data_IF_720093770885
#
_entry.id   IF_720093770885
#
_cell.length_a   1.000
_cell.length_b   1.000
_cell.length_c   1.000
_cell.angle_alpha   90.00
_cell.angle_beta   90.00
_cell.angle_gamma   90.00
#
_symmetry.space_group_name_H-M   'P 1'
#
loop_
_entity.id
_entity.type
_entity.pdbx_description
1 polymer ?
#
# COMPACT_ATOMS: atom_id res chain seq x y z
N UNK A 1 7.43 -18.12 5.42
CA UNK A 1 6.57 -18.13 4.14
C UNK A 1 4.93 -18.17 4.94
N UNK A 2 4.04 -17.59 4.99
CA UNK A 2 2.94 -18.00 5.64
C UNK A 2 2.19 -18.64 4.29
N UNK A 3 1.46 -20.22 4.20
CA UNK A 3 1.32 -19.85 3.22
C UNK A 3 -0.33 -19.69 3.23
N UNK A 4 -0.82 -18.77 2.46
CA UNK A 4 -2.58 -18.39 2.36
C UNK A 4 -3.31 -19.28 2.07
N UNK A 5 -4.61 -19.81 3.03
CA UNK A 5 -5.14 -20.51 3.34
C UNK A 5 -6.25 -20.59 2.27
N UNK A 6 -7.22 -21.82 2.03
CA UNK A 6 -7.99 -21.56 0.85
C UNK A 6 -9.59 -20.80 1.45
N UNK A 7 -10.29 -20.69 0.87
CA UNK A 7 -11.21 -19.44 1.60
C UNK A 7 -12.07 -20.07 2.82
N UNK A 8 -12.29 -21.17 2.40
CA UNK A 8 -12.78 -22.50 3.16
C UNK A 8 -12.33 -23.01 4.72
N UNK A 9 -11.25 -22.85 4.69
CA UNK A 9 -10.16 -22.75 5.69
C UNK A 9 -9.47 -21.60 6.22
N UNK A 10 -9.60 -20.55 5.46
CA UNK A 10 -9.31 -19.00 6.60
C UNK A 10 -10.77 -18.70 7.25
N UNK A 11 -10.93 -18.48 8.70
CA UNK A 11 -11.68 -17.84 9.60
C UNK A 11 -11.95 -16.39 9.18
N UNK A 12 -10.87 -15.79 8.58
CA UNK A 12 -11.04 -14.10 8.36
C UNK A 12 -11.66 -14.30 6.77
N UNK A 13 -11.73 -14.75 6.27
CA UNK A 13 -12.57 -15.06 4.83
C UNK A 13 -14.00 -15.60 5.26
N UNK A 14 -14.48 -16.55 5.95
CA UNK A 14 -15.34 -16.67 5.98
C UNK A 14 -16.27 -16.04 7.18
N UNK A 15 -15.39 -15.39 8.06
CA UNK A 15 -16.24 -14.41 8.73
C UNK A 15 -16.56 -13.23 7.94
N UNK A 16 -15.29 -12.50 7.32
CA UNK A 16 -16.07 -11.45 6.16
C UNK A 16 -16.96 -11.57 5.37
N UNK A 17 -17.00 -12.51 4.50
CA UNK A 17 -18.21 -13.21 3.54
C UNK A 17 -20.06 -13.25 4.50
N UNK A 18 -19.72 -13.57 5.82
CA UNK A 18 -20.96 -13.30 6.67
C UNK A 18 -21.46 -11.92 6.67
N UNK A 19 -20.64 -10.76 7.01
CA UNK A 19 -20.54 -9.74 7.19
C UNK A 19 -20.72 -8.79 6.26
N UNK A 20 -20.34 -9.53 4.87
CA UNK A 20 -20.73 -8.89 3.62
C UNK A 20 -21.94 -9.37 3.34
N UNK A 21 -22.45 -10.69 3.30
CA UNK A 21 -23.78 -11.10 3.34
C UNK A 21 -24.78 -10.22 4.04
N UNK A 22 -24.84 -9.49 5.02
CA UNK A 22 -25.55 -8.38 5.85
C UNK A 22 -25.72 -7.34 5.43
N UNK A 23 -24.83 -6.88 4.65
CA UNK A 23 -24.42 -5.50 3.87
C UNK A 23 -23.62 -4.83 4.42
N UNK A 24 -22.45 -5.64 4.99
CA UNK A 24 -21.21 -4.98 6.35
C UNK A 24 -20.10 -5.11 5.26
N UNK A 25 -19.64 -3.85 4.99
CA UNK A 25 -18.28 -3.86 4.21
C UNK A 25 -17.11 -4.36 5.07
N UNK A 26 -16.32 -4.77 4.73
CA UNK A 26 -15.29 -5.53 5.19
C UNK A 26 -14.05 -5.06 4.73
N UNK A 27 -13.14 -4.55 5.52
CA UNK A 27 -11.62 -3.41 4.92
C UNK A 27 -10.06 -4.70 5.53
N UNK A 28 -9.26 -5.37 4.90
CA UNK A 28 -8.23 -5.95 5.56
C UNK A 28 -6.92 -5.16 5.03
N UNK A 29 -5.82 -5.18 5.80
CA UNK A 29 -4.65 -5.04 5.35
C UNK A 29 -3.98 -6.03 4.56
N UNK A 30 -3.22 -5.54 3.91
CA UNK A 30 -2.31 -6.25 2.80
C UNK A 30 -1.33 -6.83 3.38
N UNK A 31 -1.20 -6.84 4.69
CA UNK A 31 0.30 -7.24 5.73
C UNK A 31 1.13 -6.36 5.46
N UNK A 32 2.58 -6.68 6.12
CA UNK A 32 3.53 -6.13 6.50
C UNK A 32 4.81 -7.08 5.75
N UNK A 33 4.71 -8.36 5.58
CA UNK A 33 5.63 -8.76 5.01
C UNK A 33 5.81 -8.64 3.28
N UNK A 34 5.67 -7.32 2.84
CA UNK A 34 6.51 -7.62 1.18
C UNK A 34 7.50 -7.51 0.62
N UNK A 35 7.65 -8.53 -0.10
CA UNK A 35 6.53 -7.98 -1.45
C UNK A 35 5.95 -9.73 -1.31
N UNK A 36 5.32 -10.56 -0.46
CA UNK A 36 4.41 -11.43 -0.57
C UNK A 36 2.78 -11.85 -0.65
N UNK A 37 2.12 -12.38 -0.80
CA UNK A 37 0.84 -12.56 -0.93
C UNK A 37 -0.44 -12.63 -0.25
N UNK A 38 -1.62 -11.73 -0.23
CA UNK A 38 -2.10 -12.37 0.49
C UNK A 38 -3.74 -11.70 0.11
N UNK A 39 -5.55 -12.71 0.17
CA UNK A 39 -6.52 -12.30 0.48
C UNK A 39 -7.49 -11.37 -0.43
N UNK A 40 -8.58 -12.20 -0.72
CA UNK A 40 -9.86 -11.73 -1.24
C UNK A 40 -10.91 -10.18 -1.05
N UNK A 41 -10.58 -10.13 0.31
CA UNK A 41 -11.05 -8.47 0.58
C UNK A 41 -10.95 -7.18 0.26
N UNK A 42 -11.27 -5.66 0.36
CA UNK A 42 -10.97 -4.80 0.11
C UNK A 42 -9.56 -4.53 1.04
N UNK A 43 -8.61 -4.75 -0.10
CA UNK A 43 -7.00 -5.21 0.60
C UNK A 43 -6.33 -3.77 0.68
N UNK A 44 -5.65 -3.49 1.70
CA UNK A 44 -5.26 -1.92 1.85
C UNK A 44 -3.37 -2.27 1.77
N UNK A 45 -3.09 -1.36 0.83
CA UNK A 45 -1.66 -1.11 1.02
C UNK A 45 -0.96 0.18 1.38
N UNK A 46 -0.12 0.23 1.92
CA UNK A 46 0.54 1.35 2.89
C UNK A 46 1.22 2.10 1.89
N UNK A 47 0.97 3.89 2.01
CA UNK A 47 1.95 4.38 1.24
C UNK A 47 2.02 5.78 2.14
N UNK A 48 2.63 6.40 1.45
CA UNK A 48 3.61 7.99 2.15
C UNK A 48 2.48 8.43 2.15
N UNK A 49 2.56 9.60 3.42
CA UNK A 49 1.84 11.12 3.38
C UNK A 49 3.13 11.92 2.85
N UNK A 50 2.64 13.43 2.76
CA UNK A 50 3.69 14.26 2.03
C UNK A 50 4.15 15.09 3.57
N UNK A 51 3.81 14.23 4.58
CA UNK A 51 5.23 14.81 5.86
C UNK A 51 6.01 14.46 6.36
N UNK A 52 6.84 14.85 6.67
CA UNK A 52 8.41 14.63 7.45
C UNK A 52 9.09 14.89 8.47
N UNK A 53 9.94 14.62 9.73
CA UNK A 53 10.04 15.24 10.73
C UNK A 53 11.94 14.89 10.51
N UNK A 54 11.62 16.49 9.65
CA UNK A 54 13.52 16.36 9.24
C UNK A 54 14.20 16.50 10.27
N UNK A 55 15.14 16.00 10.47
CA UNK A 55 16.56 16.37 11.11
C UNK A 55 17.96 15.42 10.12
N UNK A 56 19.11 16.36 9.95
CA UNK A 56 20.13 16.48 9.43
C UNK A 56 21.38 16.10 9.74
N UNK A 57 21.83 15.32 9.21
CA UNK A 57 23.12 14.98 9.78
C UNK A 57 24.40 15.67 8.73
N UNK A 58 25.10 16.49 9.87
CA UNK A 58 25.99 17.45 8.77
C UNK A 58 27.58 16.68 9.59
N UNK A 59 27.69 16.36 8.13
CA UNK A 59 28.95 15.77 7.90
C UNK A 59 30.52 17.23 7.76
N UNK A 60 30.93 17.00 8.61
CA UNK A 60 31.93 18.10 8.48
C UNK A 60 33.04 18.07 7.56
N UNK A 61 32.77 19.38 6.35
CA UNK A 61 33.74 19.38 5.19
C UNK A 61 32.92 18.13 4.23
N UNK A 62 31.98 17.39 4.32
CA UNK A 62 31.16 16.32 3.94
C UNK A 62 29.72 16.75 3.41
N UNK A 63 29.46 16.09 2.41
CA UNK A 63 27.48 16.07 2.39
C UNK A 63 26.86 16.27 3.16
N UNK A 64 25.60 16.77 3.23
CA UNK A 64 24.38 16.98 4.57
C UNK A 64 23.95 15.38 4.13
N UNK A 65 23.84 15.11 4.99
CA UNK A 65 22.94 13.62 4.89
C UNK A 65 21.30 14.20 5.28
N UNK A 66 20.46 13.93 4.61
CA UNK A 66 18.88 13.63 5.37
C UNK A 66 18.62 12.70 5.84
N UNK A 67 18.48 12.98 7.21
CA UNK A 67 17.14 12.19 8.27
C UNK A 67 16.28 12.29 8.67
N UNK A 68 15.47 11.66 9.84
CA UNK A 68 14.00 12.25 10.19
C UNK A 68 14.41 11.63 11.36
N UNK A 69 13.15 12.39 12.41
CA UNK A 69 13.62 12.25 13.93
C UNK A 69 12.60 12.02 14.57
N UNK A 70 11.78 11.53 15.27
CA UNK A 70 10.46 11.89 15.82
C UNK A 70 10.90 12.79 17.33
N UNK A 71 11.52 12.72 17.91
CA UNK A 71 12.41 13.41 19.43
C UNK A 71 13.27 14.11 18.79
N UNK A 72 12.86 15.62 18.65
CA UNK A 72 13.89 16.84 18.29
C UNK A 72 14.40 17.46 19.52
N UNK A 73 15.64 17.72 19.64
CA UNK A 73 16.15 18.69 20.72
C UNK A 73 16.07 20.30 20.38
N UNK A 74 15.31 20.96 21.31
CA UNK A 74 14.98 22.08 21.18
C UNK A 74 15.85 22.93 21.17
N UNK A 75 17.27 22.80 21.61
CA UNK A 75 18.37 23.06 21.32
C UNK A 75 19.56 22.52 20.82
N UNK A 76 19.64 22.41 19.52
CA UNK A 76 20.56 22.13 19.10
C UNK A 76 22.58 22.25 19.17
N UNK A 77 23.18 21.63 19.89
CA UNK A 77 24.51 22.01 19.71
C UNK A 77 25.22 21.90 18.57
N UNK A 78 25.91 22.69 17.78
CA UNK A 78 26.82 22.76 16.60
C UNK A 78 27.89 22.19 17.20
N UNK A 79 28.27 22.02 18.28
CA UNK A 79 29.59 21.16 18.41
C UNK A 79 29.71 19.48 17.55
N UNK A 80 30.28 20.00 16.91
CA UNK A 80 30.97 18.45 16.09
C UNK A 80 31.34 17.21 17.09
N UNK A 81 30.41 16.26 16.90
CA UNK A 81 30.77 15.13 17.53
C UNK A 81 32.08 14.35 16.41
N UNK A 82 33.30 13.58 17.30
CA UNK A 82 33.30 12.59 15.89
C UNK A 82 32.53 11.13 15.66
N UNK A 83 32.70 10.93 14.62
CA UNK A 83 31.69 9.43 13.98
C UNK A 83 32.38 8.52 14.00
N UNK A 84 31.63 7.30 14.62
CA UNK A 84 32.09 5.98 14.45
C UNK A 84 31.53 5.01 13.90
N UNK A 85 32.03 4.24 12.97
CA UNK A 85 31.66 3.35 12.38
C UNK A 85 32.76 2.21 11.78
N UNK A 86 31.64 0.67 12.00
CA UNK A 86 32.86 -0.26 11.93
C UNK A 86 31.88 -1.55 11.19
N UNK A 87 32.93 -2.03 10.31
CA UNK A 87 31.68 -2.99 9.52
C UNK A 87 31.66 -4.48 10.41
N UNK A 88 32.64 -4.45 11.05
CA UNK A 88 32.74 -5.93 12.12
C UNK A 88 31.25 -5.86 13.08
N UNK A 89 31.22 -4.42 13.24
CA UNK A 89 29.87 -3.83 14.39
C UNK A 89 28.95 -3.10 13.88
N UNK A 90 28.78 -3.22 12.46
CA UNK A 90 27.98 -2.60 11.60
C UNK A 90 26.38 -2.40 12.22
N UNK A 91 25.75 -3.30 12.93
CA UNK A 91 24.55 -3.46 14.18
C UNK A 91 24.49 -2.19 15.04
N UNK A 92 25.51 -2.47 15.42
CA UNK A 92 25.72 -1.66 17.15
C UNK A 92 25.43 -2.74 17.96
N UNK A 93 25.78 -3.96 17.98
CA UNK A 93 25.89 -4.78 19.03
C UNK A 93 26.86 -4.58 20.42
N UNK A 94 27.36 -3.56 20.78
CA UNK A 94 28.32 -2.83 21.70
C UNK A 94 27.10 -2.78 23.05
N UNK A 95 28.27 -2.90 24.20
CA UNK A 95 27.66 -3.39 25.72
C UNK A 95 27.25 -1.82 25.97
N UNK A 96 26.82 -2.11 27.09
CA UNK A 96 26.12 -0.44 27.70
C UNK A 96 27.59 -0.12 28.71
N UNK A 97 29.04 -0.83 28.91
CA UNK A 97 30.13 -0.60 29.33
C UNK A 97 31.45 -0.14 28.17
N UNK A 98 31.33 0.07 27.09
CA UNK A 98 32.01 0.22 25.90
C UNK A 98 32.53 1.22 26.06
N UNK A 99 33.53 1.92 26.74
CA UNK A 99 33.89 3.18 26.66
C UNK A 99 34.51 3.68 25.55
N UNK A 100 34.47 2.73 24.76
CA UNK A 100 35.41 3.13 23.06
C UNK A 100 34.52 3.85 22.21
N UNK A 101 33.16 3.95 22.59
CA UNK A 101 32.14 4.90 22.06
C UNK A 101 31.67 5.76 22.80
N UNK A 102 31.94 6.37 23.89
CA UNK A 102 31.94 7.71 24.74
C UNK A 102 32.07 9.09 23.80
N UNK A 103 31.09 9.88 23.95
CA UNK A 103 31.27 11.08 22.69
C UNK A 103 31.64 10.83 21.51
N UNK A 104 30.78 9.99 20.88
CA UNK A 104 31.15 9.36 19.68
C UNK A 104 29.40 9.61 18.91
N UNK A 105 29.49 9.90 17.29
CA UNK A 105 28.06 9.52 16.91
C UNK A 105 28.37 8.36 16.24
N UNK A 106 27.59 7.39 16.76
CA UNK A 106 27.45 6.12 16.19
C UNK A 106 26.59 5.60 14.86
N UNK A 107 27.28 5.32 13.76
CA UNK A 107 26.48 4.80 12.74
C UNK A 107 26.10 3.44 12.82
N UNK A 108 24.69 2.65 12.47
CA UNK A 108 24.29 1.30 12.65
C UNK A 108 23.46 1.14 11.70
N UNK A 109 23.43 0.16 11.36
CA UNK A 109 22.53 -0.36 10.10
C UNK A 109 22.00 -1.21 10.89
N UNK A 110 20.37 -1.00 10.33
CA UNK A 110 19.17 -1.71 10.97
C UNK A 110 19.39 -3.60 9.92
N UNK A 111 18.77 -4.82 11.15
CA UNK A 111 19.04 -5.54 10.25
C UNK A 111 17.57 -6.24 9.80
N UNK A 112 16.98 -6.07 8.64
CA UNK A 112 15.91 -6.42 8.71
C UNK A 112 15.02 -5.82 8.70
N UNK A 113 14.86 -5.11 9.68
CA UNK A 113 14.00 -4.64 10.38
C UNK A 113 14.21 -3.37 10.95
N UNK A 114 13.56 -2.68 12.01
CA UNK A 114 13.57 -1.66 12.95
C UNK A 114 14.70 -1.95 13.97
N UNK A 115 15.65 -1.51 14.24
CA UNK A 115 16.43 -1.46 15.18
C UNK A 115 16.07 -1.78 17.00
N UNK A 116 16.43 -2.70 17.21
CA UNK A 116 15.80 -2.98 18.91
C UNK A 116 15.88 -1.80 19.55
N UNK A 117 15.08 -1.28 20.36
CA UNK A 117 15.18 -0.25 21.70
C UNK A 117 16.16 -0.26 22.57
N UNK A 118 16.66 -1.68 22.90
CA UNK A 118 17.53 -1.98 23.83
C UNK A 118 18.69 -1.96 23.47
N UNK A 119 19.54 -1.92 21.73
CA UNK A 119 20.12 -1.49 21.43
C UNK A 119 20.66 0.18 22.02
N UNK A 120 19.93 0.89 21.01
CA UNK A 120 20.06 2.30 21.54
C UNK A 120 20.67 2.75 23.22
N UNK A 121 19.58 1.71 24.05
CA UNK A 121 19.80 2.10 25.40
C UNK A 121 21.14 1.59 25.87
N UNK A 122 21.74 0.34 25.14
CA UNK A 122 23.00 0.23 25.46
C UNK A 122 24.16 1.22 25.29
N UNK A 123 23.79 2.27 23.96
CA UNK A 123 24.50 2.62 23.40
C UNK A 123 24.84 4.15 24.16
N UNK A 124 23.49 4.35 25.02
CA UNK A 124 23.04 5.44 25.32
C UNK A 124 24.00 5.35 27.52
N UNK A 125 23.79 4.31 27.69
CA UNK A 125 24.68 4.14 28.66
C UNK A 125 26.02 4.09 28.41
N UNK A 126 26.45 3.66 27.55
CA UNK A 126 27.95 3.62 27.23
C UNK A 126 28.28 5.02 26.68
N UNK A 127 27.40 5.79 27.06
CA UNK A 127 27.24 7.51 26.74
C UNK A 127 28.08 8.35 25.04
N UNK A 128 27.57 7.32 24.11
CA UNK A 128 27.51 8.02 22.98
C UNK A 128 26.89 9.29 22.97
N UNK A 129 27.44 9.89 21.96
CA UNK A 129 27.11 11.49 21.88
C UNK A 129 25.50 11.51 21.11
N UNK A 130 25.38 10.38 20.15
CA UNK A 130 24.54 10.34 19.09
C UNK A 130 24.38 9.04 18.54
N UNK A 131 23.19 8.81 17.66
CA UNK A 131 23.36 7.54 16.89
C UNK A 131 22.67 8.17 15.87
N UNK A 132 23.15 7.35 14.74
CA UNK A 132 22.58 7.51 13.16
C UNK A 132 22.28 6.01 13.04
N UNK A 133 20.86 5.74 12.71
CA UNK A 133 20.36 4.77 12.02
C UNK A 133 20.28 4.45 11.00
N UNK A 134 20.65 4.04 10.34
CA UNK A 134 20.20 3.48 8.57
C UNK A 134 19.29 2.59 8.66
N UNK A 135 18.40 2.44 7.74
CA UNK A 135 17.42 1.76 8.36
C UNK A 135 17.74 0.54 6.53
N UNK A 136 17.10 -0.46 6.99
CA UNK A 136 17.44 -1.92 6.29
C UNK A 136 17.04 -1.49 4.83
N UNK A 137 18.05 -2.71 3.98
CA UNK A 137 18.01 -2.42 2.75
C UNK A 137 17.04 -2.34 1.88
N UNK A 138 16.14 -3.36 2.67
CA UNK A 138 14.73 -3.64 1.99
C UNK A 138 14.22 -2.61 1.70
N UNK A 139 14.38 -1.25 2.66
CA UNK A 139 13.56 -0.16 3.30
C UNK A 139 13.63 1.25 1.36
N UNK A 140 14.65 0.95 1.11
CA UNK A 140 15.65 1.64 0.13
C UNK A 140 15.26 3.31 0.60
N UNK A 141 14.52 4.13 -0.04
CA UNK A 141 14.20 5.13 0.10
C UNK A 141 13.05 5.45 1.21
N UNK A 142 12.75 4.63 1.49
CA UNK A 142 11.53 4.66 3.04
C UNK A 142 12.05 4.86 4.41
N UNK A 143 12.22 5.86 4.97
CA UNK A 143 12.34 6.41 6.36
C UNK A 143 11.23 5.96 7.29
N UNK A 144 10.92 4.32 7.67
CA UNK A 144 10.04 3.72 8.34
C UNK A 144 10.54 4.30 10.02
N UNK A 145 9.72 5.08 10.71
CA UNK A 145 10.54 5.94 11.45
C UNK A 145 9.68 4.92 13.20
N UNK A 146 10.84 4.62 14.33
CA UNK A 146 10.28 4.36 15.45
C UNK A 146 10.90 5.78 16.22
N UNK A 147 10.10 5.83 17.69
CA UNK A 147 10.42 6.53 18.40
C UNK A 147 11.64 5.88 19.21
N UNK A 148 13.18 6.41 19.36
CA UNK A 148 13.96 6.04 20.17
C UNK A 148 14.34 6.89 21.45
N UNK A 149 13.94 8.04 21.32
CA UNK A 149 14.12 9.42 22.08
C UNK A 149 15.17 10.03 21.28
N UNK A 150 15.46 10.96 22.07
CA UNK A 150 16.72 12.18 21.50
C UNK A 150 18.25 11.71 21.13
N UNK A 151 18.55 12.40 20.09
CA UNK A 151 19.88 11.86 19.78
C UNK A 151 19.45 11.09 19.01
N UNK A 152 18.77 10.18 18.79
CA UNK A 152 18.69 9.15 17.35
C UNK A 152 18.30 10.01 16.22
N UNK A 153 19.02 10.14 14.88
CA UNK A 153 18.67 10.44 13.93
C UNK A 153 18.46 9.13 13.09
N UNK A 154 17.13 8.59 12.22
CA UNK A 154 16.77 7.43 10.78
C UNK A 154 17.15 7.73 9.64
N UNK A 155 17.99 7.29 8.76
CA UNK A 155 18.23 7.85 7.71
C UNK A 155 18.07 6.68 6.80
N UNK A 156 17.43 7.05 5.38
CA UNK A 156 17.25 6.23 4.21
C UNK A 156 18.48 5.18 3.99
N UNK A 157 18.17 3.98 3.68
CA UNK A 157 19.40 2.73 2.78
C UNK A 157 20.10 3.04 2.03
N UNK A 158 19.14 4.27 1.19
CA UNK A 158 19.62 4.82 -0.12
C UNK A 158 21.39 5.85 0.35
N UNK A 159 21.08 6.48 1.63
CA UNK A 159 21.64 7.45 1.61
C UNK A 159 23.09 7.10 2.52
N UNK A 160 23.10 5.11 3.15
CA UNK A 160 24.19 4.05 3.44
C UNK A 160 25.78 4.83 3.12
N UNK A 161 25.90 4.62 2.41
CA UNK A 161 27.09 4.55 1.48
C UNK A 161 28.07 6.20 1.65
N UNK A 162 27.25 7.06 1.50
CA UNK A 162 27.57 8.56 2.07
C UNK A 162 28.04 8.79 3.39
N UNK A 163 27.32 8.44 4.29
CA UNK A 163 27.76 7.97 5.63
C UNK A 163 28.70 7.18 5.98
N UNK A 164 28.86 6.29 5.29
CA UNK A 164 29.72 5.31 6.03
C UNK A 164 31.32 5.32 4.88
N UNK A 165 31.33 5.65 3.78
CA UNK A 165 32.73 6.43 3.61
C UNK A 165 33.08 7.09 4.11
N UNK A 166 32.22 8.22 4.34
CA UNK A 166 32.87 9.66 5.32
C UNK A 166 33.66 9.10 6.57
N UNK A 167 32.42 7.79 7.43
CA UNK A 167 33.11 7.68 8.80
C UNK A 167 34.53 6.88 8.81
N UNK A 168 34.95 6.47 7.42
CA UNK A 168 35.81 5.20 7.58
C UNK A 168 36.97 6.03 6.80
N UNK A 169 36.75 7.14 6.04
CA UNK A 169 38.01 8.31 6.01
C UNK A 169 39.37 7.92 6.82
N UNK A 170 40.55 7.72 6.75
CA UNK A 170 41.64 7.46 6.93
C UNK A 170 42.30 9.03 7.83
N UNK A 171 41.31 10.09 7.41
CA UNK A 171 41.56 11.65 7.79
C UNK A 171 41.55 11.96 9.47
N UNK A 172 41.08 10.87 10.34
CA UNK A 172 41.15 11.33 11.56
C UNK A 172 40.21 12.78 12.17
N UNK A 173 39.03 13.21 11.02
CA UNK A 173 37.97 14.05 11.36
C UNK A 173 36.90 14.05 10.67
N UNK A 174 36.48 12.53 10.59
CA UNK A 174 34.83 12.39 10.33
C UNK A 174 34.23 12.72 11.51
N UNK A 175 33.36 13.70 11.43
CA UNK A 175 32.61 14.62 12.49
C UNK A 175 31.47 15.09 12.16
N UNK A 176 30.28 14.60 12.76
CA UNK A 176 28.98 15.57 12.65
C UNK A 176 28.43 15.92 13.48
N UNK A 177 27.40 16.81 13.17
CA UNK A 177 26.53 17.46 13.98
C UNK A 177 24.91 17.41 13.63
N UNK A 178 24.02 17.26 14.42
CA UNK A 178 22.32 17.04 13.78
C UNK A 178 21.64 18.46 13.71
N UNK A 179 20.87 19.07 12.95
CA UNK A 179 20.13 19.77 12.78
C UNK A 179 18.84 19.15 12.62
N UNK A 180 18.26 20.41 13.14
CA UNK A 180 16.53 19.81 13.46
C UNK A 180 15.40 20.79 12.98
N UNK A 181 14.33 20.40 11.82
CA UNK A 181 13.77 20.85 11.27
C UNK A 181 12.64 21.17 11.37
N UNK A 182 12.35 20.89 12.47
CA UNK A 182 10.65 20.64 12.98
C UNK A 182 9.88 19.70 12.07
N UNK A 183 8.47 19.51 12.42
CA UNK A 183 7.37 19.40 11.53
C UNK A 183 7.39 19.95 10.11
N UNK A 184 7.85 19.00 9.02
CA UNK A 184 7.27 19.63 7.71
C UNK A 184 5.95 19.14 7.05
N UNK A 185 5.37 19.60 6.46
CA UNK A 185 4.15 19.25 5.66
C UNK A 185 4.67 19.77 3.67
N UNK A 186 3.71 19.18 3.44
CA UNK A 186 3.79 19.50 1.37
C UNK A 186 5.53 19.42 1.48
N UNK A 187 6.21 18.80 1.77
CA UNK A 187 7.78 18.92 1.24
C UNK A 187 7.96 17.35 0.65
N UNK A 188 7.21 16.37 0.11
CA UNK A 188 7.56 15.02 -0.09
C UNK A 188 6.55 14.72 -1.43
N UNK A 189 7.05 14.24 -2.58
CA UNK A 189 6.30 13.41 -3.20
C UNK A 189 5.39 12.27 -2.43
N UNK A 190 3.70 12.39 -2.97
CA UNK A 190 3.37 11.21 -1.89
C UNK A 190 2.07 11.18 -2.88
N UNK A 191 1.76 9.99 -2.85
CA UNK A 191 1.83 8.56 -2.22
C UNK A 191 2.81 7.94 -2.72
N UNK A 192 4.13 7.19 -2.44
CA UNK A 192 5.30 6.29 -2.83
C UNK A 192 4.71 5.12 -1.88
N UNK A 193 4.76 4.05 -1.89
CA UNK A 193 4.09 2.54 -1.91
C UNK A 193 5.36 2.71 -0.81
N UNK A 194 4.69 2.31 0.44
CA UNK A 194 6.11 1.48 1.43
C UNK A 194 6.77 0.32 1.39
N UNK A 195 8.06 0.51 2.07
CA UNK A 195 8.95 -1.31 1.38
C UNK A 195 8.34 -2.45 2.07
N UNK A 196 7.65 -2.15 3.33
CA UNK A 196 6.99 -3.17 3.96
C UNK A 196 5.66 -3.57 3.71
N UNK A 197 5.24 -2.80 2.63
CA UNK A 197 3.56 -2.92 1.81
C UNK A 197 3.75 -4.28 1.67
N UNK A 198 2.94 -5.33 1.53
CA UNK A 198 2.54 -6.12 1.19
C UNK A 198 1.89 -6.16 -0.31
N UNK A 199 3.03 -6.73 -1.42
CA UNK A 199 2.80 -6.98 -2.90
C UNK A 199 1.62 -8.13 -3.83
N UNK A 200 0.77 -7.79 -3.44
CA UNK A 200 0.00 -8.29 -4.51
C UNK A 200 -0.35 -9.82 -3.97
N UNK A 201 -2.22 -9.28 -4.14
CA UNK A 201 -2.59 -8.66 -4.27
C UNK A 201 -3.27 -7.86 -2.98
N UNK A 202 -3.38 -6.71 -3.86
CA UNK A 202 -3.84 -5.55 -3.55
C UNK A 202 -4.84 -5.02 -3.92
N UNK A 203 -5.68 -3.87 -3.29
CA UNK A 203 -7.19 -3.49 -3.89
C UNK A 203 -7.03 -1.74 -4.17
N UNK A 204 -6.50 -1.18 -3.14
CA UNK A 204 -6.30 -0.16 -3.16
C UNK A 204 -4.72 0.37 -2.32
N UNK A 205 -4.05 1.54 -2.57
CA UNK A 205 -3.89 2.26 -1.40
C UNK A 205 -4.16 2.93 -0.64
N UNK A 206 -3.25 3.00 0.33
CA UNK A 206 -3.80 4.42 1.63
C UNK A 206 -2.78 4.92 2.58
N UNK A 207 -3.04 6.00 3.05
CA UNK A 207 -2.14 6.55 4.08
C UNK A 207 -1.20 5.58 4.62
N UNK A 208 -0.47 5.13 5.10
CA UNK A 208 0.37 3.86 6.13
C UNK A 208 2.02 4.06 6.76
N UNK A 209 2.73 4.42 6.46
CA UNK A 209 3.44 5.20 6.74
C UNK A 209 3.56 6.23 7.90
N UNK A 210 4.19 6.14 8.79
CA UNK A 210 4.43 6.96 9.78
C UNK A 210 2.79 7.94 9.90
N UNK A 211 2.36 7.38 10.54
CA UNK A 211 1.09 7.98 10.63
C UNK A 211 0.59 7.89 12.56
N UNK A 212 0.25 9.24 13.02
CA UNK A 212 0.01 9.56 14.10
C UNK A 212 -1.60 9.02 14.59
N UNK A 213 -1.68 8.45 15.78
CA UNK A 213 -3.07 8.22 16.10
C UNK A 213 -2.80 7.81 17.95
N UNK A 214 -3.77 8.04 18.08
CA UNK A 214 -4.08 7.59 19.61
C UNK A 214 -3.09 6.52 20.30
N UNK A 215 -2.57 6.42 20.82
CA UNK A 215 -2.05 5.83 22.01
C UNK A 215 -2.23 5.41 23.41
N UNK A 216 -2.54 4.27 24.23
CA UNK A 216 -2.44 3.90 25.58
C UNK A 216 -1.34 4.72 26.74
N UNK A 217 -1.49 4.95 27.51
CA UNK A 217 -0.64 5.55 28.46
C UNK A 217 0.27 4.45 29.46
N UNK A 218 1.09 4.06 28.20
CA UNK A 218 1.60 2.63 29.14
C UNK A 218 2.76 3.36 30.23
N UNK A 219 2.79 4.07 31.03
CA UNK A 219 3.49 3.79 32.57
C UNK A 219 4.38 4.71 32.57
N UNK A 220 5.14 5.22 31.43
CA UNK A 220 6.52 6.13 31.79
C UNK A 220 6.37 7.44 31.03
N UNK A 221 5.45 8.17 32.42
CA UNK A 221 5.02 9.89 32.41
C UNK A 221 3.68 10.30 31.17
N UNK A 222 2.59 10.54 31.62
CA UNK A 222 1.11 10.42 31.36
C UNK A 222 1.10 11.57 30.20
N UNK A 223 2.12 11.74 29.52
CA UNK A 223 2.27 12.81 28.40
C UNK A 223 1.79 12.03 26.92
N UNK A 224 2.14 10.97 26.66
CA UNK A 224 2.27 10.28 25.57
C UNK A 224 0.70 10.00 25.13
N UNK A 225 0.02 10.60 24.81
CA UNK A 225 -1.72 9.91 24.71
C UNK A 225 -1.80 9.20 23.22
N UNK A 226 -0.44 9.89 22.47
CA UNK A 226 -0.16 9.71 20.32
C UNK A 226 0.96 8.85 20.32
N UNK A 227 0.87 8.09 19.57
CA UNK A 227 1.87 7.96 18.66
C UNK A 227 2.33 7.52 17.37
N UNK A 228 3.35 7.44 16.84
CA UNK A 228 3.74 7.62 15.04
C UNK A 228 3.70 6.05 15.07
N UNK A 229 3.46 5.22 14.04
CA UNK A 229 3.53 4.02 13.83
C UNK A 229 3.15 3.40 11.94
N UNK A 230 4.28 2.74 11.72
CA UNK A 230 3.83 2.63 10.67
C UNK A 230 3.15 1.09 10.54
N UNK A 231 2.52 0.71 9.24
CA UNK A 231 1.98 -0.48 8.91
C UNK A 231 0.91 -0.36 7.42
N UNK A 232 0.31 -1.52 7.33
CA UNK A 232 -0.87 -1.39 6.50
C UNK A 232 -2.01 -1.78 7.53
N UNK A 233 -1.89 -1.92 9.02
CA UNK A 233 -3.14 -2.15 10.14
C UNK A 233 -2.97 -0.61 10.03
N UNK A 234 -2.03 0.69 9.95
CA UNK A 234 -2.84 2.12 9.54
C UNK A 234 -3.00 2.98 8.52
N UNK A 235 -3.28 2.41 7.02
CA UNK A 235 -3.93 2.37 6.15
C UNK A 235 -5.39 1.91 5.55
N UNK A 236 -5.37 0.55 6.34
CA UNK A 236 -6.70 0.01 6.81
C UNK A 236 -7.66 0.52 7.47
N UNK A 237 -7.08 1.18 8.48
CA UNK A 237 -8.36 1.85 9.31
C UNK A 237 -8.80 3.55 8.23
N UNK A 238 -7.78 3.93 7.53
CA UNK A 238 -8.28 4.95 6.52
C UNK A 238 -9.32 4.72 5.40
N UNK A 239 -9.22 3.28 4.59
CA UNK A 239 -10.18 2.97 4.56
C UNK A 239 -11.20 2.54 4.85
N UNK A 240 -11.69 2.14 5.93
CA UNK A 240 -12.73 1.60 6.83
C UNK A 240 -13.50 2.80 6.83
N UNK A 241 -12.65 4.54 7.72
CA UNK A 241 -13.29 5.43 7.76
C UNK A 241 -13.98 5.61 6.45
N UNK A 242 -13.61 5.65 5.19
CA UNK A 242 -14.22 5.94 3.81
C UNK A 242 -14.77 5.02 3.82
N UNK A 243 -15.32 3.95 3.99
CA UNK A 243 -16.29 3.03 3.33
C UNK A 243 -17.54 2.90 4.52
N UNK A 244 -17.09 3.58 5.83
CA UNK A 244 -18.11 4.17 6.41
C UNK A 244 -18.68 5.55 6.02
N UNK A 245 -18.10 6.69 5.90
CA UNK A 245 -18.26 7.61 5.17
C UNK A 245 -19.31 7.81 4.20
N UNK A 246 -18.62 6.63 3.06
CA UNK A 246 -19.80 6.20 1.56
C UNK A 246 -20.63 5.72 2.13
N UNK A 247 -21.09 4.96 2.78
CA UNK A 247 -22.18 3.96 3.76
C UNK A 247 -23.45 4.93 3.92
N UNK A 248 -22.56 6.11 5.14
CA UNK A 248 -23.78 6.64 5.96
C UNK A 248 -24.13 7.84 4.32
N UNK A 249 -23.51 8.37 3.39
CA UNK A 249 -24.08 9.03 2.18
C UNK A 249 -24.26 7.90 1.58
N UNK A 250 -24.30 6.88 1.12
CA UNK A 250 -25.58 5.99 0.44
C UNK A 250 -25.93 4.77 1.29
N UNK A 251 -27.05 4.77 1.93
CA UNK A 251 -27.14 3.99 2.91
C UNK A 251 -27.65 2.65 2.30
N UNK A 252 -28.11 2.70 1.39
CA UNK A 252 -28.94 1.82 0.10
C UNK A 252 -27.87 0.56 -0.42
N UNK A 253 -26.73 1.24 -0.35
CA UNK A 253 -25.80 0.83 -1.47
C UNK A 253 -25.15 -0.69 -0.68
N UNK A 254 -24.59 -1.76 -1.47
CA UNK A 254 -24.06 -3.02 -1.06
C UNK A 254 -22.69 -3.00 -0.71
N UNK A 255 -22.21 -3.78 0.25
CA UNK A 255 -20.42 -3.62 0.39
C UNK A 255 -19.51 -3.29 -1.11
N UNK A 256 -20.18 -4.53 -2.09
CA UNK A 256 -19.43 -4.67 -3.17
C UNK A 256 -19.76 -3.32 -3.70
N UNK A 257 -20.74 -2.38 -4.17
CA UNK A 257 -21.21 -0.64 -4.43
C UNK A 257 -20.06 0.02 -4.24
N UNK A 258 -19.96 0.42 -2.75
CA UNK A 258 -18.81 1.03 -2.10
C UNK A 258 -17.41 0.52 -2.66
N UNK A 259 -17.45 -0.42 -2.17
CA UNK A 259 -15.85 -1.03 -2.60
C UNK A 259 -15.40 -0.79 -4.13
N UNK A 260 -16.50 -0.86 -5.01
CA UNK A 260 -16.62 -0.37 -6.37
C UNK A 260 -16.03 1.20 -6.54
N UNK A 261 -16.86 1.94 -5.41
CA UNK A 261 -17.15 3.14 -5.98
C UNK A 261 -15.19 3.48 -4.87
N UNK A 262 -14.92 3.07 -4.07
CA UNK A 262 -13.65 3.24 -3.37
C UNK A 262 -12.58 3.46 -4.74
N UNK A 263 -12.59 1.90 -5.23
CA UNK A 263 -11.37 1.84 -6.52
C UNK A 263 -11.68 2.13 -7.58
N UNK A 264 -13.23 2.56 -8.22
CA UNK A 264 -13.01 3.29 -9.96
C UNK A 264 -12.88 4.51 -9.61
N UNK A 265 -12.79 5.43 -8.42
CA UNK A 265 -12.76 7.06 -8.02
C UNK A 265 -11.53 6.91 -8.08
N UNK A 266 -10.10 6.16 -7.18
CA UNK A 266 -8.92 6.28 -6.77
C UNK A 266 -8.16 6.99 -7.97
N UNK A 267 -7.17 7.93 -7.34
CA UNK A 267 -6.22 8.87 -7.93
C UNK A 267 -5.08 8.12 -8.54
N UNK A 268 -4.74 7.87 -9.76
CA UNK A 268 -3.38 7.27 -10.51
C UNK A 268 -2.24 7.75 -9.96
N UNK A 269 -2.00 9.14 -9.68
CA UNK A 269 -1.03 10.26 -10.01
C UNK A 269 -0.93 10.44 -8.81
N UNK A 270 0.00 11.46 -8.08
CA UNK A 270 0.76 12.14 -7.04
C UNK A 270 0.18 13.48 -7.11
N UNK A 271 0.30 14.23 -6.06
CA UNK A 271 -0.28 15.29 -6.56
C UNK A 271 0.61 16.29 -7.39
N UNK A 272 1.54 16.13 -7.89
CA UNK A 272 2.06 16.70 -9.14
C UNK A 272 1.68 16.51 -10.03
N UNK A 273 1.12 15.52 -10.59
CA UNK A 273 0.76 14.61 -11.71
C UNK A 273 1.43 13.16 -12.14
N UNK A 274 2.15 13.27 -11.29
CA UNK A 274 3.28 11.81 -11.66
C UNK A 274 2.81 10.74 -10.99
N UNK A 275 3.53 9.32 -12.19
CA UNK A 275 3.09 8.59 -11.65
C UNK A 275 3.30 7.81 -10.09
N UNK A 276 2.96 6.90 -9.38
CA UNK A 276 3.18 6.41 -8.21
C UNK A 276 4.13 5.74 -8.09
N UNK A 277 5.16 5.48 -7.10
CA UNK A 277 6.50 5.02 -7.41
C UNK A 277 6.24 4.25 -5.82
N UNK A 278 7.22 3.05 -6.14
CA UNK A 278 7.74 2.05 -4.79
C UNK A 278 8.60 3.13 -4.38
N UNK A 279 9.42 2.02 -2.84
CA UNK A 279 10.45 2.56 -2.26
C UNK A 279 11.78 2.39 -2.81
N UNK A 280 12.10 2.27 -3.73
CA UNK A 280 13.10 2.28 -4.70
C UNK A 280 12.90 3.41 -5.79
N UNK A 281 12.00 4.19 -5.51
CA UNK A 281 11.80 5.46 -6.60
C UNK A 281 11.15 4.95 -8.12
N UNK A 282 10.88 3.37 -8.33
CA UNK A 282 10.32 3.04 -9.46
C UNK A 282 9.05 3.10 -9.94
N UNK A 283 8.53 2.92 -11.06
CA UNK A 283 7.08 2.79 -11.01
C UNK A 283 6.22 2.19 -10.55
N UNK A 284 5.28 2.21 -9.60
CA UNK A 284 4.35 1.08 -8.56
C UNK A 284 3.91 0.57 -9.48
N UNK A 285 3.77 -1.06 -9.64
CA UNK A 285 3.09 -1.43 -10.10
C UNK A 285 1.64 -1.94 -9.71
N UNK A 286 0.46 -2.71 -10.23
CA UNK A 286 -0.85 -2.75 -9.90
C UNK A 286 -0.64 -3.68 -8.53
N UNK A 287 -0.01 -4.71 -8.58
CA UNK A 287 0.69 -5.68 -7.44
C UNK A 287 0.88 -4.30 -6.11
N UNK A 288 1.46 -3.37 -6.22
CA UNK A 288 1.89 -2.94 -5.08
C UNK A 288 0.71 -1.81 -4.24
N UNK A 289 0.17 -1.17 -5.53
CA UNK A 289 -0.85 -0.10 -5.25
C UNK A 289 -2.26 -0.48 -5.72
N UNK A 290 -2.98 -1.45 -6.15
CA UNK A 290 -4.15 -2.02 -6.25
C UNK A 290 -4.65 -0.67 -7.51
N UNK A 291 -5.64 -0.55 -7.55
CA UNK A 291 -6.04 0.74 -7.95
C UNK A 291 -5.61 1.68 -7.65
N UNK A 292 -4.20 2.06 -7.23
CA UNK A 292 -3.71 3.19 -6.75
C UNK A 292 -4.78 3.87 -5.42
N UNK A 293 -4.08 5.42 -5.07
CA UNK A 293 -4.01 6.14 -4.14
C UNK A 293 -5.72 6.84 -3.68
N UNK A 294 -6.14 5.76 -2.47
CA UNK A 294 -8.07 6.32 -2.49
C UNK A 294 -8.10 7.68 -2.29
N UNK A 295 -9.66 8.13 -2.78
CA UNK A 295 -9.61 9.58 -3.19
C UNK A 295 -11.29 9.46 -2.68
N UNK A 296 -11.52 9.85 -1.33
CA UNK A 296 -12.69 9.68 -0.19
C UNK A 296 -13.79 10.59 -1.07
N UNK A 297 -13.38 11.74 -1.67
CA UNK A 297 -14.82 12.72 -1.73
C UNK A 297 -14.75 11.97 -3.43
N UNK A 298 -14.84 11.95 -4.04
CA UNK A 298 -14.71 11.41 -5.45
C UNK A 298 -15.82 9.90 -5.14
N UNK A 299 -15.19 9.07 -4.07
CA UNK A 299 -15.62 7.69 -4.08
C UNK A 299 -17.03 8.12 -3.19
N UNK A 300 -17.55 9.25 -2.74
CA UNK A 300 -18.92 9.29 -2.20
C UNK A 300 -20.00 9.92 -3.62
N UNK A 301 -19.42 9.96 -4.73
CA UNK A 301 -20.24 9.82 -5.73
C UNK A 301 -19.28 9.51 -7.25
N UNK A 302 -19.31 8.74 -7.46
CA UNK A 302 -18.53 7.66 -8.55
C UNK A 302 -19.12 7.33 -9.99
N UNK A 303 -20.36 8.08 -10.25
CA UNK A 303 -21.77 7.82 -10.64
C UNK A 303 -21.68 6.81 -11.28
N UNK A 304 -20.81 5.55 -11.57
CA UNK A 304 -21.32 4.12 -11.96
C UNK A 304 -20.62 2.87 -10.80
N UNK A 305 -21.07 1.93 -10.76
CA UNK A 305 -20.97 0.84 -9.78
C UNK A 305 -20.68 -0.31 -10.68
N UNK A 306 -19.74 -1.40 -9.98
CA UNK A 306 -19.70 -2.62 -10.54
C UNK A 306 -20.48 -3.20 -9.08
N UNK A 307 -21.21 -3.93 -9.09
CA UNK A 307 -22.36 -4.44 -8.09
C UNK A 307 -22.11 -6.24 -8.21
N UNK A 308 -22.06 -6.48 -7.51
CA UNK A 308 -22.40 -8.56 -7.19
C UNK A 308 -23.07 -8.26 -6.56
N UNK A 309 -23.75 -9.76 -6.93
CA UNK A 309 -24.98 -10.36 -5.67
C UNK A 309 -24.34 -11.39 -5.35
N UNK A 310 -25.14 -12.08 -4.37
CA UNK A 310 -25.08 -13.01 -3.36
C UNK A 310 -24.57 -14.39 -4.59
N UNK A 311 -25.80 -14.39 -5.58
CA UNK A 311 -25.70 -15.40 -6.33
C UNK A 311 -24.11 -15.77 -7.22
N UNK A 312 -24.03 -14.70 -7.30
CA UNK A 312 -22.77 -14.08 -8.51
C UNK A 312 -21.43 -14.50 -7.58
N UNK A 313 -21.37 -14.31 -6.31
CA UNK A 313 -20.10 -14.81 -5.35
C UNK A 313 -20.25 -16.36 -5.30
N UNK A 314 -21.28 -16.85 -4.70
CA UNK A 314 -21.57 -18.22 -4.99
C UNK A 314 -21.73 -19.14 -6.00
N UNK A 315 -21.38 -18.76 -7.11
CA UNK A 315 -21.09 -19.11 -8.28
C UNK A 315 -19.59 -19.07 -8.44
N UNK A 316 -19.26 -17.77 -7.88
CA UNK A 316 -17.55 -17.82 -7.61
C UNK A 316 -16.89 -18.89 -6.81
N UNK A 317 -17.41 -19.47 -6.14
CA UNK A 317 -16.91 -20.02 -4.74
C UNK A 317 -17.09 -21.28 -5.48
N UNK A 318 -18.24 -21.42 -5.91
CA UNK A 318 -18.29 -23.21 -6.58
C UNK A 318 -17.65 -23.51 -7.83
N UNK A 319 -17.28 -22.35 -8.49
CA UNK A 319 -16.31 -22.89 -9.80
C UNK A 319 -14.71 -23.18 -9.18
N UNK A 320 -14.23 -22.23 -8.19
CA UNK A 320 -12.92 -22.53 -7.57
C UNK A 320 -12.96 -23.74 -6.47
N UNK A 321 -13.84 -23.67 -5.65
CA UNK A 321 -13.84 -25.02 -4.63
C UNK A 321 -15.04 -25.67 -3.99
N UNK A 322 -15.94 -25.81 -4.99
CA UNK A 322 -16.79 -26.55 -4.73
C UNK A 322 -18.00 -26.48 -4.06
N UNK A 323 -18.95 -27.42 -3.90
CA UNK A 323 -20.07 -27.74 -2.74
C UNK A 323 -19.89 -27.94 -1.33
N UNK A 324 -18.04 -28.30 -1.20
CA UNK A 324 -18.21 -28.44 0.07
C UNK A 324 -17.88 -26.49 0.90
N UNK A 325 -16.85 -26.61 0.11
CA UNK A 325 -16.54 -25.04 0.17
C UNK A 325 -17.92 -24.32 0.29
N UNK A 326 -18.72 -24.05 -0.24
CA UNK A 326 -19.84 -23.46 -0.56
C UNK A 326 -20.58 -23.26 0.63
N UNK A 327 -20.75 -24.73 1.42
CA UNK A 327 -21.38 -24.95 2.42
C UNK A 327 -21.01 -24.12 3.65
N UNK A 328 -19.40 -24.75 3.97
CA UNK A 328 -18.41 -23.31 4.92
C UNK A 328 -18.76 -22.49 4.88
N UNK A 329 -18.59 -21.36 3.79
CA UNK A 329 -18.20 -20.04 3.27
C UNK A 329 -19.68 -19.53 3.82
N UNK A 330 -20.58 -20.13 2.84
CA UNK A 330 -22.05 -19.73 3.13
C UNK A 330 -22.39 -19.62 4.47
N UNK A 331 -22.31 -20.90 5.09
CA UNK A 331 -22.97 -21.30 6.11
C UNK A 331 -24.11 -22.09 6.17
N UNK A 332 -24.68 -22.61 4.74
CA UNK A 332 -25.38 -23.20 4.52
C UNK A 332 -25.51 -24.46 3.92
N UNK A 333 -25.72 -25.68 4.38
CA UNK A 333 -25.63 -27.07 3.76
C UNK A 333 -26.72 -27.62 2.79
N UNK A 334 -27.47 -26.48 2.67
CA UNK A 334 -28.57 -26.75 1.49
C UNK A 334 -28.48 -26.26 0.35
N UNK A 335 -27.50 -25.36 0.21
CA UNK A 335 -27.08 -25.25 -1.01
C UNK A 335 -26.05 -25.98 -1.59
N UNK A 336 -26.29 -25.71 -3.12
CA UNK A 336 -25.27 -26.83 -4.31
C UNK A 336 -25.13 -26.11 -5.06
N UNK A 337 -24.14 -26.25 -5.72
CA UNK A 337 -22.91 -25.46 -7.05
C UNK A 337 -24.14 -26.00 -8.13
N UNK A 338 -25.15 -27.00 -8.05
CA UNK A 338 -25.37 -27.43 -9.22
C UNK A 338 -27.09 -26.59 -9.76
N UNK A 339 -27.05 -25.90 -8.81
CA UNK A 339 -28.64 -24.57 -9.57
C UNK A 339 -27.61 -23.30 -9.22
N UNK A 340 -26.49 -23.54 -9.32
CA UNK A 340 -25.62 -22.00 -9.49
C UNK A 340 -25.03 -22.01 -11.12
N UNK A 341 -24.93 -20.65 -11.65
CA UNK A 341 -24.33 -20.28 -12.42
C UNK A 341 -22.44 -20.12 -12.31
N UNK A 342 -21.98 -21.21 -12.39
CA UNK A 342 -20.40 -21.51 -12.00
C UNK A 342 -19.53 -19.78 -12.85
N UNK A 343 -19.15 -19.23 -12.20
CA UNK A 343 -18.51 -17.69 -12.73
C UNK A 343 -17.19 -17.61 -12.13
N UNK A 344 -16.36 -17.92 -13.71
CA UNK A 344 -14.65 -18.22 -13.77
C UNK A 344 -14.04 -16.59 -13.13
N UNK A 345 -13.26 -16.55 -12.17
CA UNK A 345 -12.72 -15.78 -11.67
C UNK A 345 -12.51 -14.75 -12.61
N UNK A 346 -11.93 -14.75 -13.49
CA UNK A 346 -11.65 -13.50 -14.77
C UNK A 346 -12.90 -12.95 -14.67
N UNK A 347 -14.57 -13.57 -14.96
CA UNK A 347 -15.42 -13.17 -14.84
C UNK A 347 -16.17 -12.15 -14.15
N UNK A 348 -15.69 -12.49 -12.96
CA UNK A 348 -16.08 -11.72 -11.90
C UNK A 348 -16.69 -10.44 -12.48
N UNK A 349 -17.67 -9.84 -11.94
CA UNK A 349 -17.63 -8.58 -12.20
C UNK A 349 -17.07 -7.34 -11.45
N UNK A 350 -16.09 -7.73 -11.24
CA UNK A 350 -14.98 -7.01 -10.08
C UNK A 350 -14.42 -5.38 -10.98
N UNK A 351 -14.06 -4.40 -9.95
CA UNK A 351 -13.84 -3.11 -10.74
C UNK A 351 -11.75 -3.66 -11.90
N UNK A 352 -11.78 -3.91 -11.15
CA UNK A 352 -9.99 -4.36 -11.96
C UNK A 352 -10.08 -5.80 -12.78
N UNK A 353 -9.17 -5.46 -13.50
CA UNK A 353 -9.33 -6.49 -15.24
C UNK A 353 -8.05 -7.30 -14.96
N UNK A 354 -7.65 -8.73 -14.60
CA UNK A 354 -6.48 -8.77 -14.81
C UNK A 354 -6.89 -10.36 -15.76
N UNK A 355 -6.08 -10.35 -16.45
CA UNK A 355 -5.96 -11.51 -18.27
C UNK A 355 -4.59 -12.04 -18.68
N UNK A 356 -4.62 -13.08 -19.06
CA UNK A 356 -3.65 -13.19 -19.66
C UNK A 356 -2.77 -12.35 -20.79
N UNK A 357 -1.59 -12.93 -20.34
CA UNK A 357 -0.78 -11.60 -21.85
C UNK A 357 -0.62 -12.97 -22.61
N UNK A 358 -0.77 -12.96 -23.19
CA UNK A 358 -0.97 -13.84 -24.86
C UNK A 358 -1.57 -13.19 -26.22
N UNK A 359 -0.87 -13.76 -27.34
CA UNK A 359 -1.57 -13.04 -28.58
C UNK A 359 -2.58 -13.52 -28.78
N UNK A 360 -3.58 -14.27 -28.20
CA UNK A 360 -5.15 -15.09 -28.67
C UNK A 360 -5.99 -14.13 -27.30
N UNK A 361 -6.53 -13.18 -28.15
CA UNK A 361 -7.43 -12.24 -27.78
C UNK A 361 -8.21 -13.34 -26.26
N UNK A 362 -8.25 -12.31 -25.55
CA UNK A 362 -9.18 -12.60 -24.19
C UNK A 362 -9.67 -11.79 -23.64
N UNK A 363 -11.41 -12.28 -23.91
CA UNK A 363 -12.34 -11.28 -23.62
C UNK A 363 -12.89 -11.50 -21.95
N UNK A 364 -13.26 -10.69 -21.63
CA UNK A 364 -14.37 -10.28 -19.87
C UNK A 364 -15.37 -9.65 -20.13
N UNK A 365 -16.47 -9.83 -19.51
CA UNK A 365 -17.03 -9.12 -19.54
C UNK A 365 -17.64 -8.47 -18.40
N UNK A 366 -18.24 -7.10 -17.99
CA UNK A 366 -18.14 -6.36 -16.83
C UNK A 366 -19.95 -6.05 -16.99
N UNK A 367 -20.53 -5.84 -15.78
CA UNK A 367 -21.50 -4.54 -15.99
C UNK A 367 -21.86 -3.86 -14.76
N UNK A 368 -21.70 -2.48 -15.24
CA UNK A 368 -21.95 -1.53 -14.31
C UNK A 368 -23.07 -1.00 -14.20
N UNK A 369 -23.61 -0.36 -13.04
CA UNK A 369 -24.62 0.21 -12.73
C UNK A 369 -24.74 1.73 -12.26
N UNK A 370 -25.87 2.64 -13.11
CA UNK A 370 -25.71 3.76 -12.85
C UNK A 370 -26.11 4.20 -11.06
N UNK A 371 -25.55 4.75 -10.07
CA UNK A 371 -25.48 5.29 -9.24
C UNK A 371 -25.74 6.53 -9.24
N UNK A 372 -25.50 7.21 -10.43
CA UNK A 372 -25.75 8.78 -10.11
C UNK A 372 -26.82 9.18 -11.06
N UNK A 373 -26.61 10.35 -11.72
CA UNK A 373 -28.20 11.12 -12.42
C UNK A 373 -28.85 9.68 -13.45
N UNK A 374 -29.88 9.97 -13.84
CA UNK A 374 -30.43 9.43 -14.97
C UNK A 374 -29.76 10.48 -16.16
N UNK A 375 -30.55 9.44 -17.15
CA UNK A 375 -29.86 10.14 -18.45
C UNK A 375 -28.47 10.54 -18.87
N UNK A 376 -27.39 9.92 -18.19
CA UNK A 376 -26.30 9.89 -17.95
C UNK A 376 -25.54 9.02 -19.45
N UNK A 377 -24.47 9.36 -20.12
CA UNK A 377 -23.87 8.97 -20.94
C UNK A 377 -22.64 8.88 -20.69
N UNK A 378 -21.68 8.12 -21.09
CA UNK A 378 -20.38 7.75 -20.66
C UNK A 378 -19.35 7.24 -21.74
N UNK A 379 -18.27 7.61 -22.01
CA UNK A 379 -18.00 7.34 -23.48
C UNK A 379 -16.26 6.81 -22.89
N UNK A 380 -15.82 5.71 -23.74
CA UNK A 380 -14.21 5.06 -23.13
C UNK A 380 -13.54 5.26 -23.90
N UNK A 381 -12.54 5.49 -22.31
CA UNK A 381 -11.11 5.67 -22.81
C UNK A 381 -10.39 4.64 -22.27
N UNK A 382 -8.99 4.23 -23.00
CA UNK A 382 -8.03 3.38 -22.26
C UNK A 382 -6.93 3.66 -22.83
N UNK A 383 -5.94 3.70 -22.13
CA UNK A 383 -5.20 3.76 -21.44
C UNK A 383 -3.85 3.12 -21.74
N UNK A 384 -2.90 2.18 -22.67
CA UNK A 384 -2.24 1.49 -22.55
C UNK A 384 -0.96 1.52 -23.09
N UNK A 385 -0.02 0.89 -22.75
CA UNK A 385 1.11 0.71 -23.77
C UNK A 385 1.07 -0.16 -24.69
N UNK A 386 1.84 0.41 -25.83
CA UNK A 386 1.93 -0.23 -27.47
C UNK A 386 2.27 -1.84 -27.41
N UNK A 387 2.72 -2.25 -26.45
CA UNK A 387 2.75 -3.56 -26.04
C UNK A 387 1.44 -4.63 -25.94
N UNK A 388 0.31 -3.53 -25.62
CA UNK A 388 -1.25 -4.22 -25.34
C UNK A 388 -2.31 -3.81 -25.89
N UNK A 389 -3.27 -4.54 -26.87
CA UNK A 389 -3.77 -4.13 -27.61
C UNK A 389 -5.49 -4.61 -26.72
N UNK A 390 -6.03 -3.22 -26.39
CA UNK A 390 -7.48 -3.50 -26.01
C UNK A 390 -8.67 -2.93 -26.60
N UNK A 391 -9.81 -4.06 -27.19
CA UNK A 391 -10.71 -3.71 -27.51
C UNK A 391 -12.08 -3.20 -26.31
N UNK A 392 -12.70 -2.34 -26.66
CA UNK A 392 -14.43 -2.45 -25.91
C UNK A 392 -15.56 -2.32 -26.44
N UNK A 393 -16.27 -3.33 -26.07
CA UNK A 393 -17.63 -3.32 -26.99
C UNK A 393 -18.96 -2.79 -26.12
N UNK A 394 -19.75 -2.31 -25.99
CA UNK A 394 -20.07 -1.03 -27.11
C UNK A 394 -18.86 0.41 -26.75
N UNK A 395 -18.78 1.28 -26.99
CA UNK A 395 -17.73 2.04 -26.61
C UNK A 395 -18.22 3.65 -25.71
N UNK A 396 -19.75 3.29 -26.01
CA UNK A 396 -20.61 4.53 -25.48
C UNK A 396 -21.54 3.65 -24.35
N UNK A 397 -22.17 4.07 -23.04
CA UNK A 397 -22.93 3.68 -22.30
C UNK A 397 -23.97 4.83 -22.16
N UNK A 398 -25.19 4.31 -22.34
CA UNK A 398 -26.34 5.33 -22.36
C UNK A 398 -27.26 4.96 -20.94
N UNK A 399 -27.03 5.82 -19.98
CA UNK A 399 -28.49 5.30 -19.01
C UNK A 399 -29.32 6.13 -19.06
N UNK A 400 -31.03 5.78 -19.25
CA UNK A 400 -32.18 6.16 -19.08
C UNK A 400 -32.17 6.75 -17.24
N UNK A 401 -31.87 6.19 -16.43
CA UNK A 401 -32.44 6.30 -15.29
C UNK A 401 -31.16 5.47 -14.32
N UNK A 402 -31.51 6.24 -12.93
CA UNK A 402 -30.75 5.71 -11.87
C UNK A 402 -30.92 4.04 -11.38
N UNK A 403 -30.34 3.03 -11.19
CA UNK A 403 -30.20 2.10 -11.23
C UNK A 403 -29.88 1.11 -12.27
N UNK A 404 -29.92 1.40 -13.80
CA UNK A 404 -29.98 0.66 -15.12
C UNK A 404 -28.54 0.19 -15.26
N UNK A 405 -28.42 -1.14 -15.41
CA UNK A 405 -27.25 -1.60 -15.72
C UNK A 405 -27.21 -2.05 -17.17
N UNK A 406 -25.91 -1.54 -17.28
CA UNK A 406 -25.57 -1.88 -18.89
C UNK A 406 -23.95 -2.86 -18.49
N UNK A 407 -23.82 -3.81 -19.88
CA UNK A 407 -22.73 -4.86 -19.90
C UNK A 407 -21.92 -4.23 -21.01
N UNK A 408 -20.67 -4.42 -20.74
CA UNK A 408 -19.79 -4.47 -22.00
C UNK A 408 -18.53 -5.47 -22.21
N UNK A 409 -18.07 -5.37 -22.94
CA UNK A 409 -17.09 -6.19 -23.07
C UNK A 409 -15.70 -5.73 -23.24
N UNK A 410 -14.25 -6.19 -22.62
CA UNK A 410 -13.03 -5.69 -22.36
C UNK A 410 -12.43 -7.00 -23.32
N UNK A 411 -12.19 -6.84 -24.50
CA UNK A 411 -10.67 -7.72 -25.34
C UNK A 411 -9.61 -7.87 -25.25
N UNK A 412 -8.66 -8.07 -24.64
CA UNK A 412 -7.51 -7.77 -24.40
C UNK A 412 -6.38 -8.83 -25.47
N UNK A 413 -5.06 -8.39 -25.76
CA UNK A 413 -4.48 -9.09 -26.35
C UNK A 413 -2.71 -8.26 -26.65
N UNK A 414 -1.82 -9.22 -26.51
CA UNK A 414 -0.64 -8.53 -26.92
C UNK A 414 0.77 -9.79 -26.30
N UNK A 415 1.77 -9.21 -26.85
CA UNK A 415 2.94 -9.99 -26.31
C UNK A 415 3.74 -9.09 -25.23
N UNK A 416 4.01 -9.51 -24.28
CA UNK A 416 4.64 -9.20 -23.39
C UNK A 416 6.30 -8.45 -23.94
N UNK A 417 7.11 -7.70 -24.27
CA UNK A 417 8.22 -7.83 -24.47
C UNK A 417 9.32 -8.54 -23.88
N UNK A 418 10.15 -9.12 -24.25
CA UNK A 418 11.50 -10.00 -24.02
C UNK A 418 11.67 -9.84 -22.45
N UNK A 419 11.12 -10.62 -21.65
CA UNK A 419 10.97 -10.49 -20.42
C UNK A 419 10.20 -9.79 -19.55
N UNK A 420 9.28 -9.09 -20.05
CA UNK A 420 7.93 -8.52 -19.31
C UNK A 420 7.19 -9.90 -18.83
N UNK A 421 7.12 -9.58 -17.72
CA UNK A 421 6.18 -11.08 -16.91
C UNK A 421 4.15 -10.03 -16.21
N UNK A 422 4.53 -9.12 -16.51
CA UNK A 422 3.38 -8.03 -16.04
C UNK A 422 3.31 -6.85 -16.60
N UNK A 423 1.98 -6.24 -17.96
CA UNK A 423 2.20 -5.68 -18.34
C UNK A 423 0.81 -4.61 -17.97
N UNK A 424 0.76 -2.73 -17.12
CA UNK A 424 -0.39 -2.43 -16.98
C UNK A 424 -0.54 -1.58 -17.90
N UNK A 425 -2.32 -1.56 -17.69
CA UNK A 425 -2.97 -0.22 -18.64
C UNK A 425 -4.16 0.28 -17.22
N UNK A 426 -5.07 1.05 -18.12
CA UNK A 426 -6.00 1.18 -17.88
C UNK A 426 -7.45 1.44 -18.57
N UNK A 427 -8.25 1.34 -18.18
CA UNK A 427 -9.95 1.19 -19.29
C UNK A 427 -10.62 2.44 -17.77
N UNK A 428 -10.99 3.57 -18.67
CA UNK A 428 -12.35 4.88 -17.95
C UNK A 428 -13.19 4.81 -18.85
N UNK A 429 -14.44 4.99 -18.02
CA UNK A 429 -15.39 5.62 -18.53
C UNK A 429 -15.95 6.95 -18.03
N UNK A 430 -15.81 8.09 -19.06
CA UNK A 430 -15.54 9.01 -18.53
C UNK A 430 -17.35 10.02 -19.05
N UNK A 431 -17.56 10.70 -18.15
CA UNK A 431 -19.26 11.91 -18.08
C UNK A 431 -18.48 13.09 -17.64
N UNK A 432 -19.37 14.05 -17.99
CA UNK A 432 -18.77 15.37 -17.44
C UNK A 432 -18.07 15.52 -16.36
N UNK A 433 -19.16 14.99 -15.06
CA UNK A 433 -18.65 15.09 -13.85
C UNK A 433 -17.89 13.85 -12.99
N UNK A 434 -18.09 12.86 -14.19
CA UNK A 434 -17.41 11.46 -13.35
C UNK A 434 -16.35 10.31 -14.35
N UNK A 435 -15.43 10.13 -13.65
CA UNK A 435 -14.59 9.05 -14.25
C UNK A 435 -14.02 7.90 -13.89
N UNK A 436 -14.95 6.76 -14.36
CA UNK A 436 -14.79 5.41 -13.48
C UNK A 436 -13.65 4.54 -14.12
N UNK A 437 -12.88 4.74 -13.51
CA UNK A 437 -11.41 3.94 -13.62
C UNK A 437 -11.38 2.46 -13.22
N UNK A 438 -10.55 1.87 -14.11
CA UNK A 438 -10.71 0.33 -14.14
C UNK A 438 -9.07 -0.26 -14.52
N UNK A 439 -8.39 -0.43 -13.58
CA UNK A 439 -6.88 -0.68 -13.73
C UNK A 439 -6.75 -2.28 -14.70
N UNK A 440 -6.14 -2.45 -15.62
CA UNK A 440 -5.83 -3.42 -16.72
C UNK A 440 -4.35 -4.13 -16.30
N UNK A 441 -5.01 -5.74 -15.86
CA UNK A 441 -3.45 -6.31 -15.77
C UNK A 441 -3.06 -7.42 -16.38
N UNK A 442 -2.32 -7.29 -17.44
CA UNK A 442 -2.01 -8.66 -18.24
C UNK A 442 -0.41 -9.11 -17.97
N UNK A 443 -0.90 -10.71 -17.63
CA UNK A 443 -0.03 -11.69 -16.75
C UNK A 443 0.98 -12.60 -17.43
N UNK A 444 2.01 -12.66 -17.96
CA UNK A 444 2.45 -13.59 -19.00
C UNK A 444 2.43 -15.45 -17.94
N UNK A 445 2.35 -16.43 -18.83
CA UNK A 445 2.25 -17.68 -17.90
C UNK A 445 0.66 -17.67 -16.44
N UNK A 446 -0.21 -17.19 -16.73
CA UNK A 446 -1.15 -17.62 -16.28
C UNK A 446 -1.94 -18.51 -16.71
N UNK A 447 -1.67 -19.40 -15.84
CA UNK A 447 -2.46 -20.90 -16.73
C UNK A 447 -3.83 -20.97 -16.18
N UNK A 448 -3.96 -20.37 -15.19
CA UNK A 448 -5.35 -20.04 -15.03
C UNK A 448 -5.68 -18.55 -14.07
N UNK A 449 -6.87 -18.12 -14.32
CA UNK A 449 -7.18 -16.67 -14.15
C UNK A 449 -7.44 -16.80 -12.62
N UNK A 450 -5.98 -16.66 -11.91
CA UNK A 450 -5.64 -15.65 -10.32
C UNK A 450 -6.16 -14.24 -10.80
N UNK A 451 -7.64 -13.19 -10.29
CA UNK A 451 -7.32 -11.88 -10.47
C UNK A 451 -6.01 -11.71 -9.24
N UNK A 452 -5.67 -9.98 -9.21
CA UNK A 452 -4.77 -10.15 -7.61
C UNK A 452 -5.97 -10.63 -6.76
N UNK A 453 -5.97 -11.91 -6.07
CA UNK A 453 -6.54 -12.68 -5.11
C UNK A 453 -5.87 -12.89 -3.98
#
# INVERSE_FOLDING_TARGET
MYKSLEFDQDPIAIGAFSAVLKGIPVVCAAGNTGPTASSVFLTVAAGSVNRSFPADVQLLKGPRVVGETLTQATNSSSKPYPLLYSEEQQHCDYSAEDSSIAGKIVVCEANGGLADKSIIRDLRSAAAGGVVLINADINGYTTVLRDYGPGVMQVTAADEINITDYATLTNNHSAATFTFNNTEILVRSSPTVASFSGRGPTDILAPGLNILAAWPPLGMTAVESFNIISGTSMAMPHTSGIAALVKSAHPDWSPVAIKSAILTTSDAVDKNGKLILDEQRKRAGAHATGAEHVNPTRAADPGVVYDLGVPEYAGYICALLGDRALATIVRNSSLSCSGLLKTPEVQLNYPTITVPLQPTPFTVNRTVTNVGPAESTYMVKVDVPGSLTVHISPLTLVFSRAGEKKTFSVTVSGQGADGQAVVDGSLSWVSGNHVVRSPIVAIFGLARPRLMS
#
